data_IF_093462461315
#
_entry.id   IF_093462461315
#
_cell.length_a   1.000
_cell.length_b   1.000
_cell.length_c   1.000
_cell.angle_alpha   90.00
_cell.angle_beta   90.00
_cell.angle_gamma   90.00
#
_symmetry.space_group_name_H-M   'P 1'
#
loop_
_entity.id
_entity.type
_entity.pdbx_description
1 polymer ?
#
# COMPACT_ATOMS: atom_id res chain seq x y z
N UNK A 1 23.79 12.14 7.12
CA UNK A 1 22.50 11.64 6.32
C UNK A 1 22.00 10.41 6.13
N UNK A 2 21.27 9.52 5.97
CA UNK A 2 20.94 8.11 5.43
C UNK A 2 19.93 8.89 4.36
N UNK A 3 19.75 7.97 3.32
CA UNK A 3 18.05 8.18 2.25
C UNK A 3 17.05 8.34 2.20
N UNK A 4 16.95 7.36 3.50
CA UNK A 4 16.02 7.48 4.55
C UNK A 4 15.47 8.61 5.36
N UNK A 5 16.70 9.47 6.52
CA UNK A 5 16.43 10.43 6.48
C UNK A 5 16.36 11.87 5.84
N UNK A 6 16.78 12.12 4.53
CA UNK A 6 16.64 12.56 3.10
C UNK A 6 15.09 12.44 3.29
N UNK A 7 14.71 11.46 2.46
CA UNK A 7 13.51 11.12 2.01
C UNK A 7 12.42 11.89 3.54
N UNK A 8 12.70 11.75 4.76
CA UNK A 8 11.69 12.14 5.45
C UNK A 8 11.29 13.56 5.71
N UNK A 9 12.93 14.14 5.21
CA UNK A 9 12.76 15.76 5.08
C UNK A 9 12.65 16.52 3.90
N UNK A 10 12.62 15.68 3.15
CA UNK A 10 12.57 15.97 1.34
C UNK A 10 10.83 15.85 0.94
N UNK A 11 10.33 14.53 1.43
CA UNK A 11 8.78 14.20 0.53
C UNK A 11 7.76 15.66 1.25
N UNK A 12 7.69 15.86 2.50
CA UNK A 12 6.59 17.00 3.04
C UNK A 12 6.88 18.41 1.75
N UNK A 13 8.30 18.61 1.57
CA UNK A 13 8.52 19.43 0.48
C UNK A 13 7.57 19.31 -1.11
N UNK A 14 8.23 18.27 -1.32
CA UNK A 14 7.28 17.82 -2.57
C UNK A 14 6.08 17.67 -2.05
N UNK A 15 5.12 16.91 -1.18
CA UNK A 15 4.05 17.10 -1.04
C UNK A 15 3.02 18.03 -0.72
N UNK A 16 3.63 19.68 -0.85
CA UNK A 16 2.98 20.73 -1.14
C UNK A 16 2.37 20.90 -2.63
N UNK A 17 3.21 20.45 -3.51
CA UNK A 17 2.85 20.61 -4.74
C UNK A 17 1.50 20.10 -5.50
N UNK A 18 0.66 19.00 -4.10
CA UNK A 18 -0.24 18.61 -4.66
C UNK A 18 -0.72 17.70 -5.96
N UNK A 19 0.36 17.37 -6.21
CA UNK A 19 0.90 16.46 -7.98
C UNK A 19 1.23 15.23 -7.41
N UNK A 20 0.32 14.32 -7.97
CA UNK A 20 0.48 12.73 -7.72
C UNK A 20 1.50 12.35 -8.87
N UNK A 21 2.41 13.37 -9.65
CA UNK A 21 3.21 12.95 -10.35
C UNK A 21 4.54 13.25 -10.12
N UNK A 22 4.51 14.22 -8.99
CA UNK A 22 6.06 14.86 -8.52
C UNK A 22 6.01 14.17 -6.85
N UNK A 23 6.74 13.37 -7.33
CA UNK A 23 6.97 12.52 -5.75
C UNK A 23 8.53 11.29 -5.76
N UNK A 24 9.17 11.74 -4.52
CA UNK A 24 10.37 11.35 -4.60
C UNK A 24 10.29 9.54 -4.60
N UNK A 25 10.86 8.89 -4.95
CA UNK A 25 11.22 7.42 -4.41
C UNK A 25 12.79 7.09 -3.74
N UNK A 26 12.91 6.07 -3.01
CA UNK A 26 14.29 5.19 -2.71
C UNK A 26 15.20 5.21 -3.58
N UNK A 27 16.41 5.05 -3.49
CA UNK A 27 17.36 4.48 -4.46
C UNK A 27 17.08 3.14 -4.74
N UNK A 28 17.01 2.73 -6.28
CA UNK A 28 16.73 1.57 -7.08
C UNK A 28 16.94 0.64 -6.16
N UNK A 29 18.34 0.50 -5.77
CA UNK A 29 18.96 -0.52 -5.14
C UNK A 29 18.93 -0.57 -3.05
N UNK A 30 17.87 0.42 -3.30
CA UNK A 30 18.10 0.18 -1.35
C UNK A 30 16.94 -0.74 -1.28
N UNK A 31 17.59 -1.80 -0.09
CA UNK A 31 16.43 -2.79 0.34
C UNK A 31 15.98 -2.16 1.56
N UNK A 32 14.59 -1.98 1.95
CA UNK A 32 14.17 -1.32 2.94
C UNK A 32 13.09 -2.62 3.61
N UNK A 33 13.01 -1.77 5.01
CA UNK A 33 12.33 -2.66 6.32
C UNK A 33 10.90 -2.21 5.65
N UNK A 34 9.76 -3.21 5.19
CA UNK A 34 8.65 -3.41 5.00
C UNK A 34 7.53 -3.84 5.70
N UNK A 35 6.34 -3.97 5.99
CA UNK A 35 5.22 -4.73 6.61
C UNK A 35 5.15 -5.68 5.62
N UNK A 36 4.99 -7.19 6.19
CA UNK A 36 4.65 -8.22 5.53
C UNK A 36 3.14 -8.47 4.96
N UNK A 37 2.26 -7.59 5.20
CA UNK A 37 0.76 -7.53 5.00
C UNK A 37 0.93 -6.08 3.71
N UNK A 38 0.22 -6.03 3.05
CA UNK A 38 -0.85 -4.60 2.59
C UNK A 38 -2.00 -3.98 3.07
N UNK A 39 -2.54 -3.12 3.63
CA UNK A 39 -3.43 -2.28 3.75
C UNK A 39 -4.48 -1.79 3.17
N UNK A 40 -5.31 -1.75 2.73
CA UNK A 40 -6.55 -0.70 2.03
C UNK A 40 -7.36 -0.13 3.16
N UNK A 41 -8.09 0.98 3.04
CA UNK A 41 -8.82 1.52 3.45
C UNK A 41 -10.12 1.82 2.80
N UNK A 42 -11.24 0.68 3.56
CA UNK A 42 -12.63 0.90 3.38
C UNK A 42 -12.96 0.85 4.01
N UNK A 43 -14.05 2.10 3.91
CA UNK A 43 -15.11 2.89 5.03
C UNK A 43 -14.49 3.09 6.12
N UNK A 44 -13.19 3.92 6.24
CA UNK A 44 -12.48 4.55 6.89
C UNK A 44 -11.76 3.52 8.07
N UNK A 45 -11.59 2.18 7.64
CA UNK A 45 -11.29 0.89 7.99
C UNK A 45 -10.06 0.26 7.62
N UNK A 46 -8.87 0.42 7.91
CA UNK A 46 -7.76 -0.20 7.24
C UNK A 46 -7.84 -1.76 7.22
N UNK A 47 -7.98 -2.30 5.84
CA UNK A 47 -8.43 -3.75 5.70
C UNK A 47 -6.96 -4.05 5.04
N UNK A 48 -6.43 -5.77 5.93
CA UNK A 48 -5.73 -6.46 4.96
C UNK A 48 -6.23 -7.09 3.79
N UNK A 49 -5.44 -6.90 2.35
CA UNK A 49 -5.63 -7.54 1.33
C UNK A 49 -4.66 -8.34 0.77
N UNK A 50 -3.67 -8.31 1.47
CA UNK A 50 -2.90 -9.23 1.01
C UNK A 50 -1.55 -10.07 2.38
N UNK A 51 -0.93 -10.90 3.07
CA UNK A 51 -0.63 -11.01 3.81
C UNK A 51 0.44 -12.20 3.33
N UNK A 52 1.66 -12.26 3.72
CA UNK A 52 2.65 -13.46 3.68
C UNK A 52 2.82 -13.86 4.88
N UNK A 53 2.27 -13.49 6.11
CA UNK A 53 2.42 -13.73 7.63
C UNK A 53 1.05 -14.22 8.26
N UNK A 54 1.23 -14.69 9.65
CA UNK A 54 -0.05 -15.23 10.33
C UNK A 54 -0.95 -14.22 10.35
N UNK A 55 -1.18 -12.60 9.84
CA UNK A 55 -2.45 -11.96 9.63
C UNK A 55 -3.18 -12.22 8.49
N UNK A 56 -4.72 -12.38 8.78
CA UNK A 56 -5.10 -13.23 7.72
C UNK A 56 -5.84 -12.13 6.97
N UNK A 57 -5.85 -12.28 5.79
CA UNK A 57 -6.72 -11.37 5.06
C UNK A 57 -8.19 -11.12 4.99
N UNK A 58 -8.31 -9.63 4.95
CA UNK A 58 -9.64 -9.16 5.29
C UNK A 58 -9.56 -9.37 6.84
N UNK A 59 -8.65 -9.29 7.53
CA UNK A 59 -8.84 -8.37 9.41
C UNK A 59 -8.89 -6.65 8.98
N UNK A 60 -9.22 -6.15 10.02
CA UNK A 60 -9.34 -5.00 9.71
C UNK A 60 -7.98 -4.42 11.56
N UNK A 61 -7.35 -3.97 10.49
CA UNK A 61 -5.91 -3.55 11.29
C UNK A 61 -6.39 -2.41 12.28
N UNK A 62 -6.56 -2.50 13.64
CA UNK A 62 -7.09 -1.03 14.62
C UNK A 62 -5.76 -0.45 15.31
N UNK A 63 -4.58 -1.30 15.58
CA UNK A 63 -3.46 -0.77 16.10
C UNK A 63 -2.46 -1.00 15.38
N UNK A 64 -1.06 -0.39 15.76
CA UNK A 64 0.31 -1.05 15.19
C UNK A 64 1.13 -0.43 16.81
N UNK A 65 2.27 -0.88 17.43
CA UNK A 65 2.43 -0.92 18.44
C UNK A 65 1.92 0.20 19.45
N UNK A 66 0.77 -0.25 19.74
CA UNK A 66 -0.56 0.22 20.54
C UNK A 66 -1.07 1.88 19.97
N UNK A 67 -0.46 1.80 19.30
CA UNK A 67 -0.51 3.59 18.08
C UNK A 67 -1.86 2.87 17.23
N UNK A 68 -3.05 3.55 17.75
CA UNK A 68 -4.54 3.62 16.68
C UNK A 68 -3.99 4.01 15.14
N UNK A 69 -4.54 3.26 14.39
CA UNK A 69 -3.70 3.00 12.53
C UNK A 69 -4.37 4.72 12.05
N UNK A 70 -5.68 4.99 12.73
CA UNK A 70 -6.23 6.09 12.28
C UNK A 70 -5.35 7.53 12.70
N UNK A 71 -4.54 7.93 13.81
CA UNK A 71 -3.22 8.59 14.27
C UNK A 71 -2.13 8.00 13.30
N UNK A 72 -1.73 6.96 12.45
CA UNK A 72 -0.93 6.62 12.31
C UNK A 72 -0.90 7.16 10.48
N UNK A 73 -2.29 7.13 10.07
CA UNK A 73 -2.44 7.55 8.83
C UNK A 73 -2.29 9.12 9.12
N UNK A 74 -3.19 10.01 9.74
CA UNK A 74 -3.26 11.21 10.05
C UNK A 74 -1.24 12.00 10.14
N UNK A 75 -0.75 11.11 10.69
CA UNK A 75 0.73 11.67 10.76
C UNK A 75 1.47 11.60 9.56
N UNK A 76 1.20 10.54 8.71
CA UNK A 76 1.50 10.70 7.51
C UNK A 76 1.44 11.44 6.44
N UNK A 77 -0.06 11.99 6.77
CA UNK A 77 -0.87 13.05 5.67
C UNK A 77 0.35 14.30 5.09
N UNK A 78 1.02 14.56 5.92
CA UNK A 78 2.51 15.77 5.24
C UNK A 78 3.12 15.06 4.54
N UNK A 79 3.23 13.66 4.35
CA UNK A 79 3.93 13.06 3.23
C UNK A 79 2.91 12.89 2.05
N UNK A 80 2.05 12.60 2.09
CA UNK A 80 1.01 12.30 0.92
C UNK A 80 1.22 13.44 -0.63
N UNK A 81 1.76 12.44 -1.86
CA UNK A 81 0.97 13.11 -2.98
C UNK A 81 -0.21 13.39 -3.40
N UNK A 82 -0.58 13.31 -3.84
CA UNK A 82 -1.81 13.98 -4.91
C UNK A 82 -3.12 14.45 -5.07
N UNK A 83 -3.53 14.80 -5.89
CA UNK A 83 -4.25 16.38 -6.53
C UNK A 83 -5.96 15.93 -6.11
N UNK A 84 -6.42 15.00 -5.59
CA UNK A 84 -7.38 14.87 -4.59
C UNK A 84 -6.85 13.86 -2.57
N UNK A 85 -8.03 14.12 -2.00
CA UNK A 85 -7.55 13.35 -0.80
C UNK A 85 -7.93 11.98 -0.71
N UNK A 86 -8.72 11.75 -1.95
CA UNK A 86 -8.22 10.00 -2.05
C UNK A 86 -7.41 9.39 -2.37
N UNK A 87 -6.65 10.35 -3.79
CA UNK A 87 -5.48 10.16 -4.41
C UNK A 87 -4.56 9.74 -3.47
N UNK A 88 -4.31 10.79 -2.49
CA UNK A 88 -3.23 10.71 -1.30
C UNK A 88 -3.77 9.64 -0.26
N UNK A 89 -4.67 9.54 0.15
CA UNK A 89 -4.66 8.72 1.12
C UNK A 89 -4.29 6.94 0.41
N UNK A 90 -4.55 7.16 -0.75
CA UNK A 90 -4.04 6.12 -1.57
C UNK A 90 -2.43 5.49 -1.52
N UNK A 91 -2.18 6.89 -1.67
CA UNK A 91 -0.30 6.61 -2.28
C UNK A 91 0.04 6.44 -0.85
N UNK A 92 -0.09 7.24 0.54
CA UNK A 92 0.31 7.12 2.05
C UNK A 92 0.03 5.39 2.39
N UNK A 93 -1.35 4.87 1.90
CA UNK A 93 -2.02 3.51 2.53
C UNK A 93 -0.79 2.64 1.52
N UNK A 94 -0.49 3.03 0.35
CA UNK A 94 0.24 1.80 -0.48
C UNK A 94 1.78 1.85 0.16
N UNK A 95 1.92 2.88 0.08
CA UNK A 95 3.55 3.22 0.09
C UNK A 95 4.34 3.74 1.35
N UNK A 96 3.80 4.36 2.14
CA UNK A 96 4.25 4.98 3.30
C UNK A 96 3.78 4.04 4.65
N UNK A 97 2.81 3.70 4.60
CA UNK A 97 2.42 2.86 5.31
C UNK A 97 3.45 1.54 5.27
N UNK A 98 3.56 0.92 4.53
CA UNK A 98 4.20 -0.25 4.22
C UNK A 98 5.51 0.00 4.19
N UNK A 99 5.82 0.90 4.33
CA UNK A 99 7.56 1.34 4.54
C UNK A 99 7.96 1.98 5.97
N UNK A 100 6.96 1.88 6.80
CA UNK A 100 6.69 2.16 7.82
C UNK A 100 7.79 1.67 9.05
N UNK A 101 7.90 0.47 8.73
CA UNK A 101 9.10 0.01 9.37
C UNK A 101 10.30 0.03 9.09
N UNK A 102 10.69 0.73 7.88
CA UNK A 102 11.63 1.37 7.74
C UNK A 102 11.88 2.85 8.47
N UNK A 103 10.87 3.59 8.18
CA UNK A 103 10.74 5.27 9.21
C UNK A 103 10.76 4.72 10.34
N UNK A 104 10.53 4.12 11.10
CA UNK A 104 10.36 3.63 12.14
C UNK A 104 11.90 2.94 13.17
N UNK A 105 12.58 2.34 12.28
CA UNK A 105 13.22 1.60 12.69
C UNK A 105 13.02 0.11 13.48
N UNK A 106 12.12 0.16 13.33
CA UNK A 106 11.67 -1.23 13.99
C UNK A 106 11.18 -2.43 13.16
N UNK A 107 12.07 -3.10 13.76
CA UNK A 107 12.21 -4.64 13.28
C UNK A 107 10.72 -5.84 13.84
N UNK A 108 10.82 -5.02 14.54
CA UNK A 108 9.50 -6.33 15.44
C UNK A 108 8.21 -5.19 15.80
N UNK A 109 7.52 -5.72 15.66
CA UNK A 109 5.82 -4.88 16.21
C UNK A 109 4.52 -5.64 16.68
N UNK A 110 4.20 -5.16 17.20
CA UNK A 110 2.61 -5.56 17.77
C UNK A 110 1.19 -4.91 16.74
N UNK A 111 0.89 -6.04 16.24
CA UNK A 111 -0.78 -5.66 15.63
C UNK A 111 -1.63 -5.34 16.75
N UNK A 112 -2.64 -4.70 16.62
CA UNK A 112 -4.19 -5.22 17.42
C UNK A 112 -5.25 -5.28 15.83
N UNK A 113 -5.64 -6.26 15.72
CA UNK A 113 -6.58 -6.43 14.67
C UNK A 113 -7.94 -6.88 15.40
N UNK A 114 -8.90 -6.84 14.31
CA UNK A 114 -10.50 -7.45 14.74
C UNK A 114 -10.61 -8.46 13.16
N UNK A 115 -10.77 -9.69 13.56
CA UNK A 115 -11.07 -10.82 13.07
C UNK A 115 -12.38 -11.18 13.30
N UNK A 116 -13.37 -12.00 12.31
CA UNK A 116 -14.26 -12.16 12.70
C UNK A 116 -15.15 -12.46 14.32
N UNK A 117 -15.49 -10.42 14.25
CA UNK A 117 -15.68 -9.85 15.44
C UNK A 117 -14.75 -10.42 16.51
N UNK A 118 -13.43 -10.53 16.54
CA UNK A 118 -13.05 -11.15 17.63
C UNK A 118 -11.52 -9.63 18.08
N UNK A 119 -10.83 -9.50 18.57
CA UNK A 119 -10.13 -8.62 18.38
C UNK A 119 -8.87 -9.49 19.17
N UNK A 120 -8.01 -9.47 18.50
CA UNK A 120 -6.41 -10.38 18.48
C UNK A 120 -5.34 -9.03 18.09
N UNK A 121 -4.08 -9.59 19.20
CA UNK A 121 -2.72 -8.98 18.90
C UNK A 121 -2.39 -10.75 18.53
N UNK A 122 -1.17 -9.98 17.87
CA UNK A 122 0.56 -10.95 16.82
C UNK A 122 1.15 -9.93 17.35
N UNK A 123 2.42 -10.42 17.24
CA UNK A 123 3.94 -10.16 17.43
C UNK A 123 4.27 -10.50 16.09
N UNK A 124 5.02 -9.97 15.30
CA UNK A 124 5.28 -10.31 13.69
C UNK A 124 6.73 -9.41 13.46
N UNK A 125 7.29 -10.07 12.59
CA UNK A 125 8.78 -9.23 12.31
C UNK A 125 8.41 -8.67 11.03
N UNK A 126 8.98 -7.27 10.75
CA UNK A 126 9.27 -6.44 9.27
C UNK A 126 9.94 -7.28 8.15
N UNK A 127 10.07 -7.47 7.16
CA UNK A 127 10.16 -8.51 5.81
C UNK A 127 11.36 -7.04 5.45
N UNK A 128 11.83 -7.53 3.94
CA UNK A 128 12.74 -7.43 3.15
C UNK A 128 11.46 -6.81 2.19
N UNK A 129 11.94 -5.84 1.37
CA UNK A 129 11.15 -5.24 0.34
C UNK A 129 11.67 -6.03 -0.55
N UNK A 130 13.06 -6.83 -0.64
CA UNK A 130 13.11 -7.84 -1.89
C UNK A 130 12.38 -9.12 -1.56
N UNK A 131 11.56 -9.09 -0.44
CA UNK A 131 10.80 -10.66 -0.24
C UNK A 131 10.02 -10.41 -0.34
N UNK A 132 8.80 -9.36 -0.14
CA UNK A 132 7.66 -8.58 -0.03
C UNK A 132 7.72 -7.71 -1.26
N UNK A 133 7.85 -7.68 -2.78
CA UNK A 133 7.37 -6.99 -3.62
C UNK A 133 7.00 -5.64 -2.75
N UNK A 134 7.32 -4.90 -2.45
CA UNK A 134 6.75 -3.51 -1.96
C UNK A 134 6.30 -2.57 -2.61
N UNK A 135 6.58 -2.39 -3.52
CA UNK A 135 5.67 -1.13 -4.57
C UNK A 135 5.08 -1.67 -5.53
N UNK A 136 4.63 -2.74 -6.19
CA UNK A 136 3.46 -3.49 -6.51
C UNK A 136 3.18 -5.00 -6.20
N UNK A 137 2.15 -5.62 -6.36
CA UNK A 137 1.39 -6.12 -6.89
C UNK A 137 1.06 -5.50 -8.47
N UNK A 138 1.81 -6.37 -9.17
CA UNK A 138 2.44 -5.55 -10.64
C UNK A 138 0.53 -5.89 -11.05
N UNK A 139 0.05 -4.57 -11.02
CA UNK A 139 -1.45 -4.35 -11.74
C UNK A 139 -0.71 -4.98 -13.71
N UNK A 140 0.22 -4.24 -14.10
CA UNK A 140 1.48 -5.23 -15.00
C UNK A 140 1.32 -6.46 -15.01
N UNK A 141 0.92 -7.40 -14.14
CA UNK A 141 0.96 -9.55 -14.64
C UNK A 141 -0.25 -9.42 -14.71
N UNK A 142 -1.24 -8.70 -14.50
CA UNK A 142 -2.95 -9.10 -14.56
C UNK A 142 -3.00 -8.80 -16.10
N UNK A 143 -3.71 -9.90 -17.42
CA UNK A 143 -4.07 -9.92 -18.35
C UNK A 143 -5.24 -9.26 -18.24
N UNK A 144 -5.67 -8.02 -19.48
CA UNK A 144 -6.88 -7.41 -19.54
C UNK A 144 -8.10 -9.19 -19.64
N UNK A 145 -9.28 -9.08 -19.01
CA UNK A 145 -9.88 -10.40 -19.19
C UNK A 145 -11.54 -9.59 -19.30
N UNK A 146 -12.00 -10.65 -19.91
CA UNK A 146 -14.13 -10.40 -20.61
C UNK A 146 -14.55 -11.54 -19.79
N UNK A 147 -15.60 -10.87 -19.63
CA UNK A 147 -16.54 -11.91 -18.58
C UNK A 147 -18.15 -11.69 -19.33
N UNK A 148 -18.80 -12.60 -19.22
CA UNK A 148 -20.14 -12.26 -19.54
C UNK A 148 -21.29 -12.92 -18.37
N UNK A 149 -21.98 -12.29 -17.77
CA UNK A 149 -23.08 -11.84 -16.63
C UNK A 149 -24.55 -11.90 -16.99
N UNK A 150 -24.80 -12.87 -17.76
CA UNK A 150 -26.42 -12.36 -18.22
C UNK A 150 -26.76 -12.30 -19.67
N UNK A 151 -26.90 -11.03 -19.83
CA UNK A 151 -26.35 -10.25 -20.50
C UNK A 151 -25.45 -9.07 -20.81
N UNK A 152 -24.99 -9.02 -19.48
CA UNK A 152 -24.08 -8.10 -19.56
C UNK A 152 -22.29 -8.57 -19.50
N UNK A 153 -21.49 -7.45 -20.56
CA UNK A 153 -20.24 -7.72 -21.15
C UNK A 153 -19.21 -7.31 -19.78
N UNK A 154 -18.82 -7.94 -19.64
CA UNK A 154 -17.42 -7.35 -18.54
C UNK A 154 -16.45 -7.33 -18.71
N UNK A 155 -15.24 -5.84 -19.21
CA UNK A 155 -14.17 -6.22 -19.69
C UNK A 155 -13.50 -5.26 -18.73
N UNK A 156 -12.51 -6.06 -17.85
CA UNK A 156 -11.42 -5.70 -16.66
C UNK A 156 -10.06 -4.95 -17.43
N UNK A 157 -9.97 -3.79 -17.43
CA UNK A 157 -8.44 -3.47 -18.17
C UNK A 157 -8.13 -2.92 -16.93
N UNK A 158 -6.52 -3.31 -16.70
CA UNK A 158 -5.61 -3.41 -15.33
C UNK A 158 -5.16 -2.41 -15.73
N UNK A 159 -4.43 -1.94 -16.74
CA UNK A 159 -3.66 -0.81 -17.45
C UNK A 159 -3.73 -0.39 -18.91
N UNK A 160 -3.17 1.13 -19.01
CA UNK A 160 -3.33 1.23 -20.26
C UNK A 160 -2.06 1.26 -20.68
N UNK A 161 -0.77 0.81 -20.41
CA UNK A 161 0.43 0.11 -21.34
C UNK A 161 0.03 -0.90 -22.53
N UNK A 162 0.63 0.09 -23.44
CA UNK A 162 0.35 -0.42 -24.95
C UNK A 162 0.83 -1.81 -25.38
N UNK A 163 1.03 -2.56 -24.66
CA UNK A 163 1.61 -4.35 -24.86
C UNK A 163 -0.05 -4.49 -24.35
N UNK A 164 -1.03 -4.39 -23.43
CA UNK A 164 -2.33 -4.46 -23.57
C UNK A 164 -3.23 -3.98 -24.17
N UNK A 165 -3.07 -3.73 -25.62
CA UNK A 165 -3.86 -3.29 -26.38
C UNK A 165 -4.41 -3.98 -27.49
N UNK A 166 -3.43 -5.04 -27.89
CA UNK A 166 -3.89 -6.31 -29.02
C UNK A 166 -4.59 -7.31 -28.23
N UNK A 167 -4.04 -7.36 -26.58
CA UNK A 167 -4.96 -8.52 -25.66
C UNK A 167 -6.41 -7.84 -25.42
N UNK A 168 -6.56 -6.44 -25.49
CA UNK A 168 -7.66 -6.00 -25.06
C UNK A 168 -8.73 -6.23 -26.32
N UNK A 169 -8.08 -6.09 -27.28
CA UNK A 169 -8.74 -5.90 -28.67
C UNK A 169 -9.72 -7.25 -28.82
N UNK A 170 -8.65 -8.41 -28.44
CA UNK A 170 -8.82 -10.03 -28.88
C UNK A 170 -10.06 -10.23 -28.13
N UNK A 171 -9.93 -9.40 -27.18
CA UNK A 171 -10.82 -10.39 -25.72
C UNK A 171 -12.36 -9.86 -25.62
N UNK A 172 -12.62 -8.56 -26.67
CA UNK A 172 -14.82 -8.54 -27.26
C UNK A 172 -14.40 -9.26 -28.18
#
# INVERSE_FOLDING_TARGET
MTWSEFYMIAAPLIAILHDQHSFLRPPSDAVIRVFPFRLHIVKDKAVVINSVCELPVGAIVTKINGIPIENIIQELEMYGTGETPESRLNFLVNYFIQALPEWWGIEEFEITYLYKNEEKVLNLEATSSKDYRWITQSVRERNPSFELYGSIGVLKVPSFNGSYKNETVKKM
#
